data_IF_482040454316
#
_entry.id   IF_482040454316
#
_cell.length_a   1.000
_cell.length_b   1.000
_cell.length_c   1.000
_cell.angle_alpha   90.00
_cell.angle_beta   90.00
_cell.angle_gamma   90.00
#
_symmetry.space_group_name_H-M   'P 1'
#
loop_
_entity.id
_entity.type
_entity.pdbx_description
1 polymer ?
#
# COMPACT_ATOMS: atom_id res chain seq x y z
N UNK A 1 13.35 14.90 -28.11
CA UNK A 1 13.67 14.19 -27.79
C UNK A 1 12.74 13.72 -26.16
N UNK A 2 11.68 12.67 -26.88
CA UNK A 2 10.35 12.30 -26.19
C UNK A 2 11.44 11.49 -24.58
N UNK A 3 11.67 11.83 -23.50
CA UNK A 3 11.91 11.94 -22.49
C UNK A 3 11.10 10.48 -21.85
N UNK A 4 11.88 9.27 -21.65
CA UNK A 4 10.81 8.06 -21.61
C UNK A 4 10.62 7.84 -20.19
N UNK A 5 9.33 7.71 -19.89
CA UNK A 5 8.45 8.47 -18.39
C UNK A 5 9.47 7.25 -17.55
N UNK A 6 9.64 7.26 -16.37
CA UNK A 6 10.11 6.66 -14.98
C UNK A 6 9.43 5.35 -14.92
N UNK A 7 9.29 4.37 -14.55
CA UNK A 7 8.30 3.16 -15.04
C UNK A 7 7.84 2.97 -13.57
N UNK A 8 6.66 2.73 -13.18
CA UNK A 8 6.31 2.63 -11.35
C UNK A 8 5.48 1.51 -10.99
N UNK A 9 5.92 1.06 -10.30
CA UNK A 9 4.72 0.25 -9.62
C UNK A 9 4.14 0.79 -7.80
N UNK A 10 3.22 0.30 -8.06
CA UNK A 10 2.40 0.94 -6.58
C UNK A 10 1.91 0.18 -5.70
N UNK A 11 2.68 -0.29 -5.12
CA UNK A 11 2.25 -1.26 -3.52
C UNK A 11 1.41 -0.58 -2.11
N UNK A 12 0.40 -0.75 -2.18
CA UNK A 12 -0.92 -0.54 -1.10
C UNK A 12 -0.47 -1.66 0.31
N UNK A 13 -0.39 -1.63 1.24
CA UNK A 13 -0.89 -2.41 2.38
C UNK A 13 -2.12 -1.46 2.62
N UNK A 14 -3.30 -2.53 2.70
CA UNK A 14 -4.81 -1.88 2.66
C UNK A 14 -4.88 -2.17 3.80
N UNK A 15 -4.98 -2.71 4.74
CA UNK A 15 -4.98 -2.40 6.10
C UNK A 15 -4.39 -1.16 6.26
N UNK A 16 -3.26 -0.79 6.36
CA UNK A 16 -2.68 0.40 7.06
C UNK A 16 -3.11 1.73 6.07
N UNK A 17 -3.39 1.50 5.11
CA UNK A 17 -3.99 2.73 3.97
C UNK A 17 -5.71 2.87 4.68
N UNK A 18 -6.36 1.81 4.47
CA UNK A 18 -7.50 2.24 5.40
C UNK A 18 -7.76 2.98 6.64
N UNK A 19 -7.04 2.69 7.75
CA UNK A 19 -7.19 3.10 8.47
C UNK A 19 -6.21 4.60 8.94
N UNK A 20 -4.95 4.50 8.19
CA UNK A 20 -3.74 5.88 8.25
C UNK A 20 -4.97 7.03 7.71
N UNK A 21 -5.84 6.31 6.17
CA UNK A 21 -7.00 7.88 6.08
C UNK A 21 -7.69 7.88 6.80
N UNK A 22 -8.76 6.60 7.26
CA UNK A 22 -9.51 6.97 8.46
C UNK A 22 -9.40 7.88 9.67
N UNK A 23 -8.04 7.65 10.31
CA UNK A 23 -7.75 8.57 11.57
C UNK A 23 -7.31 9.58 11.28
N UNK A 24 -6.84 10.41 9.71
CA UNK A 24 -6.24 11.68 9.54
C UNK A 24 -6.88 12.63 8.42
N UNK A 25 -7.80 12.08 8.04
CA UNK A 25 -8.89 12.56 7.36
C UNK A 25 -10.48 12.23 7.08
N UNK A 26 -11.09 10.94 8.14
CA UNK A 26 -12.09 10.80 8.43
C UNK A 26 -12.84 10.65 7.04
N UNK A 27 -12.82 10.20 6.20
CA UNK A 27 -12.97 10.02 4.75
C UNK A 27 -13.07 8.62 4.18
N UNK A 28 -13.93 8.23 3.11
CA UNK A 28 -13.30 7.35 2.08
C UNK A 28 -13.12 7.44 0.89
N UNK A 29 -12.23 7.25 0.62
CA UNK A 29 -11.32 7.77 -0.75
C UNK A 29 -12.07 6.80 -1.43
N UNK A 30 -11.80 7.27 -3.35
CA UNK A 30 -11.30 6.79 -4.65
C UNK A 30 -9.94 6.02 -4.79
N UNK A 31 -10.05 4.91 -4.57
CA UNK A 31 -9.03 4.44 -4.88
C UNK A 31 -7.88 4.35 -6.19
N UNK A 32 -9.11 4.38 -6.89
CA UNK A 32 -8.41 4.56 -8.66
C UNK A 32 -8.18 6.01 -8.79
N UNK A 33 -8.87 7.27 -8.64
CA UNK A 33 -8.08 8.16 -8.45
C UNK A 33 -7.36 8.78 -7.81
N UNK A 34 -6.71 8.34 -6.51
CA UNK A 34 -5.59 8.16 -5.65
C UNK A 34 -4.43 7.75 -6.46
N UNK A 35 -4.52 6.79 -6.85
CA UNK A 35 -3.11 5.96 -7.85
C UNK A 35 -3.13 6.81 -9.17
N UNK A 36 -4.44 6.98 -9.54
CA UNK A 36 -4.08 7.85 -11.16
C UNK A 36 -3.35 9.61 -10.27
N UNK A 37 -3.64 9.76 -9.76
CA UNK A 37 -3.36 11.51 -8.92
C UNK A 37 -2.26 11.00 -8.72
N UNK A 38 -1.72 10.04 -8.02
CA UNK A 38 -0.19 9.67 -7.59
C UNK A 38 0.98 9.17 -8.38
N UNK A 39 0.68 8.94 -9.69
CA UNK A 39 1.06 8.18 -11.03
C UNK A 39 1.14 9.56 -12.09
N UNK A 40 0.43 10.59 -12.08
CA UNK A 40 0.79 11.77 -12.61
C UNK A 40 2.60 12.21 -12.79
N UNK A 41 2.41 11.57 -14.67
CA UNK A 41 3.74 12.03 -14.88
C UNK A 41 4.71 10.64 -15.37
N UNK A 42 4.14 9.39 -14.77
CA UNK A 42 4.98 8.60 -14.69
C UNK A 42 4.66 7.34 -16.05
N UNK A 43 5.12 6.12 -16.19
CA UNK A 43 4.18 5.40 -16.51
C UNK A 43 4.04 4.27 -15.58
N UNK A 44 2.63 3.90 -15.36
CA UNK A 44 2.24 3.29 -14.39
C UNK A 44 2.03 1.79 -14.64
N UNK A 45 2.92 0.76 -14.12
CA UNK A 45 3.32 -0.34 -14.65
C UNK A 45 1.93 -1.20 -13.74
N UNK A 46 1.95 -1.59 -12.09
CA UNK A 46 0.61 -2.10 -11.74
C UNK A 46 0.57 -1.51 -11.01
N UNK A 47 -0.65 -1.94 -9.88
CA UNK A 47 -0.93 -1.37 -8.68
C UNK A 47 -1.09 -2.67 -8.19
N UNK A 48 -0.75 -2.97 -6.77
CA UNK A 48 -0.71 -4.09 -5.95
C UNK A 48 -1.37 -3.61 -4.50
N UNK A 49 -2.38 -3.98 -4.32
CA UNK A 49 -3.27 -3.97 -3.25
C UNK A 49 -2.88 -5.30 -2.46
N UNK A 50 -2.79 -5.33 -1.46
CA UNK A 50 -2.49 -6.24 -0.39
C UNK A 50 -3.59 -6.00 1.04
N UNK A 51 -4.36 -7.37 1.24
CA UNK A 51 -5.09 -7.46 2.18
C UNK A 51 -5.31 -8.77 2.42
N UNK A 52 -5.69 -8.79 3.74
CA UNK A 52 -6.40 -10.58 4.21
C UNK A 52 -7.84 -10.29 4.39
N UNK A 53 -8.47 -11.52 3.70
CA UNK A 53 -10.01 -11.53 3.68
C UNK A 53 -10.71 -11.81 4.79
N UNK A 54 -11.80 -11.21 5.44
CA UNK A 54 -12.14 -11.27 6.60
C UNK A 54 -13.00 -12.75 6.22
N UNK A 55 -13.02 -13.58 6.96
CA UNK A 55 -13.58 -15.12 7.68
C UNK A 55 -15.18 -14.77 7.73
N UNK A 56 -16.12 -15.41 7.14
CA UNK A 56 -17.42 -15.44 7.48
C UNK A 56 -17.93 -15.31 8.34
N UNK A 57 -17.42 -16.17 9.83
CA UNK A 57 -18.03 -15.78 11.00
C UNK A 57 -18.72 -13.98 11.48
N UNK A 58 -18.34 -13.44 10.64
CA UNK A 58 -18.45 -11.86 10.23
C UNK A 58 -19.35 -11.96 9.34
N UNK A 59 -20.81 -12.32 8.82
CA UNK A 59 -21.28 -12.04 7.40
C UNK A 59 -21.48 -11.24 7.26
N UNK A 60 -21.69 -9.72 7.79
CA UNK A 60 -21.77 -8.19 7.12
C UNK A 60 -20.21 -7.29 7.09
N UNK A 61 -19.36 -7.84 7.57
CA UNK A 61 -18.09 -7.38 7.34
C UNK A 61 -17.80 -8.11 6.04
N UNK A 62 -17.99 -9.76 5.63
CA UNK A 62 -17.25 -10.05 4.76
C UNK A 62 -18.10 -9.66 3.30
N UNK A 63 -19.75 -9.71 3.50
CA UNK A 63 -20.08 -9.04 2.23
C UNK A 63 -19.70 -7.39 2.09
N UNK A 64 -19.39 -6.51 3.27
CA UNK A 64 -19.10 -5.75 2.48
C UNK A 64 -17.47 -5.54 1.97
N UNK A 65 -16.76 -6.32 2.38
CA UNK A 65 -15.68 -6.42 2.21
C UNK A 65 -15.56 -7.20 0.29
N UNK A 66 -16.27 -8.18 0.43
CA UNK A 66 -16.57 -8.63 -0.91
C UNK A 66 -17.35 -7.49 -2.37
N UNK A 67 -18.20 -6.94 -1.78
CA UNK A 67 -18.75 -5.60 -2.46
C UNK A 67 -17.16 -4.54 -2.79
N UNK A 68 -16.13 -4.68 -1.66
CA UNK A 68 -15.27 -3.97 -1.84
C UNK A 68 -14.14 -4.35 -2.90
N UNK A 69 -14.02 -5.66 -3.07
CA UNK A 69 -13.07 -6.18 -3.78
C UNK A 69 -13.40 -6.33 -5.35
N UNK A 70 -14.92 -6.30 -5.72
CA UNK A 70 -15.31 -6.45 -6.96
C UNK A 70 -15.15 -4.84 -7.25
N UNK A 71 -15.44 -4.15 -6.58
CA UNK A 71 -14.96 -2.54 -7.06
C UNK A 71 -13.31 -2.27 -7.03
N UNK A 72 -12.37 -3.18 -6.45
CA UNK A 72 -11.10 -2.70 -7.00
C UNK A 72 -10.41 -3.68 -8.22
N UNK A 73 -11.57 -4.96 -7.97
CA UNK A 73 -10.92 -5.34 -9.79
C UNK A 73 -11.76 -4.92 -10.61
N UNK A 74 -12.12 -3.86 -11.00
CA UNK A 74 -12.23 -2.71 -11.79
C UNK A 74 -11.48 -1.69 -12.17
N UNK A 75 -10.41 -1.65 -11.43
CA UNK A 75 -9.57 -0.68 -11.45
C UNK A 75 -8.28 -1.20 -12.38
N UNK A 76 -8.34 -0.42 -13.53
CA UNK A 76 -7.40 -0.97 -14.30
C UNK A 76 -6.02 -0.97 -13.59
N UNK A 77 -5.15 -2.09 -14.11
CA UNK A 77 -3.69 -2.05 -13.45
C UNK A 77 -3.83 -2.94 -11.79
N UNK A 78 -4.69 -2.77 -11.30
CA UNK A 78 -4.74 -3.29 -10.13
C UNK A 78 -5.22 -4.51 -9.75
N UNK A 79 -4.28 -5.46 -8.64
CA UNK A 79 -4.17 -7.00 -8.49
C UNK A 79 -4.48 -6.53 -6.51
N UNK A 80 -5.18 -7.40 -6.47
CA UNK A 80 -5.18 -8.14 -5.14
C UNK A 80 -4.87 -9.00 -4.54
N UNK A 81 -4.03 -8.84 -3.59
CA UNK A 81 -3.19 -10.27 -2.85
C UNK A 81 -3.42 -10.30 -1.87
N UNK A 82 -3.69 -11.69 -1.67
CA UNK A 82 -4.83 -11.87 -0.50
C UNK A 82 -3.81 -12.31 0.54
N UNK A 83 -3.25 -11.78 1.94
CA UNK A 83 -3.09 -12.63 2.89
C UNK A 83 -3.66 -13.37 3.15
N UNK A 84 -3.69 -13.69 4.75
CA UNK A 84 -4.53 -14.72 5.29
C UNK A 84 -5.19 -13.87 6.71
N UNK A 85 -5.98 -14.34 7.52
CA UNK A 85 -6.31 -14.33 9.20
C UNK A 85 -6.43 -15.22 9.91
N UNK A 86 -5.32 -14.99 10.58
CA UNK A 86 -5.04 -16.13 11.12
C UNK A 86 -5.99 -16.25 12.90
N UNK A 87 -6.60 -16.80 13.40
CA UNK A 87 -7.37 -16.76 14.65
C UNK A 87 -6.23 -17.46 15.86
N UNK A 88 -6.50 -16.29 16.69
CA UNK A 88 -5.49 -16.28 17.71
C UNK A 88 -6.34 -16.32 19.17
N UNK A 89 -5.97 -17.09 20.24
CA UNK A 89 -6.46 -17.09 21.46
C UNK A 89 -5.66 -16.37 22.38
N UNK A 90 -6.26 -15.31 23.23
CA UNK A 90 -5.13 -14.92 24.26
C UNK A 90 -6.00 -14.34 25.30
N UNK A 91 -5.90 -14.97 26.82
CA UNK A 91 -6.40 -14.68 27.87
C UNK A 91 -8.07 -15.10 28.18
N UNK A 92 -8.13 -16.00 27.05
CA UNK A 92 -9.59 -16.65 26.67
C UNK A 92 -10.42 -16.25 25.60
N UNK A 93 -9.52 -14.70 25.20
CA UNK A 93 -10.28 -13.76 24.21
C UNK A 93 -9.72 -14.12 22.47
N UNK A 94 -10.86 -14.84 21.69
CA UNK A 94 -10.43 -14.68 20.43
C UNK A 94 -10.19 -13.71 19.95
N UNK A 95 -8.86 -13.59 18.94
CA UNK A 95 -8.45 -12.12 17.82
C UNK A 95 -7.94 -12.52 16.74
N UNK A 96 -7.99 -11.84 15.74
CA UNK A 96 -7.88 -11.99 15.09
C UNK A 96 -6.58 -11.18 14.12
N UNK A 97 -5.17 -12.15 13.53
CA UNK A 97 -4.01 -11.63 13.30
C UNK A 97 -4.03 -11.38 11.45
N UNK A 98 -3.69 -10.35 10.70
CA UNK A 98 -3.72 -10.40 9.59
C UNK A 98 -1.99 -11.36 9.31
N UNK A 99 -1.43 -12.29 8.80
CA UNK A 99 -0.56 -13.05 8.07
C UNK A 99 -0.05 -12.74 6.71
N UNK A 100 1.40 -12.79 6.47
CA UNK A 100 1.40 -12.95 5.10
C UNK A 100 1.61 -11.64 4.12
N UNK A 101 0.94 -10.53 4.53
CA UNK A 101 0.49 -9.40 3.67
C UNK A 101 2.31 -8.23 4.04
N UNK A 102 2.49 -8.37 4.97
CA UNK A 102 3.91 -7.63 5.07
C UNK A 102 5.23 -8.71 4.30
N UNK A 103 5.04 -9.91 4.44
CA UNK A 103 5.80 -10.69 3.45
C UNK A 103 5.50 -10.84 2.55
N UNK A 104 4.13 -10.47 1.62
CA UNK A 104 4.16 -10.49 0.34
C UNK A 104 4.32 -9.12 -0.11
N UNK A 105 4.11 -8.39 0.36
CA UNK A 105 4.75 -6.70 0.14
C UNK A 105 6.21 -7.22 -0.11
N UNK A 106 6.84 -7.53 1.15
CA UNK A 106 8.58 -6.95 0.98
C UNK A 106 9.13 -8.07 -0.08
N UNK A 107 8.45 -9.16 -0.27
CA UNK A 107 8.80 -9.91 -1.73
C UNK A 107 8.67 -9.54 -3.03
N UNK A 108 7.67 -9.01 -2.96
CA UNK A 108 7.07 -8.06 -4.59
C UNK A 108 8.00 -6.91 -4.55
N UNK A 109 8.17 -6.23 -3.58
CA UNK A 109 9.30 -5.10 -3.81
C UNK A 109 10.85 -5.42 -4.12
N UNK A 110 11.04 -6.56 -3.51
CA UNK A 110 12.52 -7.15 -3.86
C UNK A 110 12.70 -7.79 -4.99
N UNK A 111 11.69 -8.95 -5.43
CA UNK A 111 11.57 -9.45 -6.81
C UNK A 111 11.25 -8.59 -8.20
N UNK A 112 10.74 -7.65 -7.81
CA UNK A 112 10.56 -6.62 -8.59
C UNK A 112 11.59 -5.64 -9.34
N UNK A 113 11.83 -5.33 -8.05
CA UNK A 113 13.71 -4.43 -8.09
C UNK A 113 14.38 -5.53 -8.88
N UNK A 114 14.87 -6.76 -8.48
CA UNK A 114 15.58 -7.60 -9.49
C UNK A 114 14.83 -8.24 -10.66
N UNK A 115 13.92 -8.20 -11.19
CA UNK A 115 13.53 -8.55 -12.66
C UNK A 115 13.19 -7.01 -13.18
N UNK A 116 14.11 -6.02 -12.46
CA UNK A 116 13.68 -4.87 -13.37
C UNK A 116 12.52 -4.38 -13.94
N UNK A 117 11.09 -4.78 -13.14
CA UNK A 117 9.96 -4.18 -13.63
C UNK A 117 9.26 -2.49 -13.15
N UNK A 118 10.51 -1.70 -12.51
CA UNK A 118 10.19 -0.58 -12.17
C UNK A 118 11.79 -0.34 -12.13
N UNK A 119 11.14 1.84 -12.25
CA UNK A 119 12.24 2.60 -11.97
C UNK A 119 12.13 3.29 -10.31
N UNK A 120 10.60 3.42 -10.09
CA UNK A 120 10.17 3.66 -8.70
C UNK A 120 9.40 2.53 -8.23
N UNK A 121 9.39 2.43 -6.99
CA UNK A 121 8.04 1.61 -6.30
C UNK A 121 7.36 2.55 -5.33
N UNK A 122 6.24 2.60 -5.08
CA UNK A 122 5.74 3.88 -4.11
C UNK A 122 4.73 3.01 -3.47
N UNK A 123 5.75 2.71 -2.03
CA UNK A 123 5.28 2.26 -0.96
C UNK A 123 4.17 2.87 -0.19
N UNK A 124 3.17 2.53 0.05
CA UNK A 124 1.63 3.22 0.59
C UNK A 124 1.78 2.43 2.10
N UNK A 125 2.40 2.46 3.42
CA UNK A 125 2.05 2.04 4.06
C UNK A 125 3.13 2.90 5.29
N UNK A 126 2.63 3.00 6.33
CA UNK A 126 3.03 3.58 7.74
C UNK A 126 3.97 2.27 8.61
N UNK A 127 4.10 1.16 8.13
CA UNK A 127 5.02 0.23 9.21
C UNK A 127 6.57 0.66 8.84
N UNK A 128 7.04 0.83 10.00
CA UNK A 128 8.42 0.44 10.18
C UNK A 128 9.34 -0.58 9.48
N UNK A 129 8.57 -1.84 9.45
CA UNK A 129 9.34 -3.25 9.28
C UNK A 129 9.76 -3.41 8.07
N UNK A 130 9.08 -2.71 7.25
CA UNK A 130 9.39 -2.20 5.51
C UNK A 130 10.79 -1.73 5.32
N UNK A 131 11.50 -0.88 6.40
CA UNK A 131 12.76 -0.29 5.97
C UNK A 131 13.85 -0.91 6.20
N UNK A 132 13.96 -2.52 6.44
CA UNK A 132 15.02 -3.17 5.96
C UNK A 132 15.19 -3.89 4.57
N UNK A 133 13.31 -4.34 3.91
CA UNK A 133 13.47 -4.41 2.77
C UNK A 133 13.79 -3.38 1.20
N UNK A 134 13.21 -2.25 2.18
CA UNK A 134 13.45 -1.21 1.66
C UNK A 134 14.85 -0.37 1.59
N UNK A 135 15.72 -0.28 2.54
CA UNK A 135 17.32 0.02 2.63
C UNK A 135 18.19 -1.02 1.81
N UNK A 136 18.11 -2.33 1.62
CA UNK A 136 17.99 -3.45 0.54
C UNK A 136 18.18 -3.02 -0.41
N UNK A 137 16.82 -2.45 -1.18
CA UNK A 137 16.85 -2.20 -2.26
C UNK A 137 17.92 -1.18 -2.83
N UNK A 138 17.45 0.07 -1.79
CA UNK A 138 18.02 1.66 -2.47
C UNK A 138 19.26 1.32 -2.07
N UNK A 139 20.24 0.09 -1.58
CA UNK A 139 21.62 0.10 -1.53
C UNK A 139 21.92 -0.69 -2.70
N UNK A 140 21.49 -1.83 -2.79
CA UNK A 140 21.63 -3.07 -3.79
C UNK A 140 21.19 -2.99 -5.12
N UNK A 141 20.40 -1.60 -5.70
CA UNK A 141 19.80 -1.22 -6.91
C UNK A 141 19.51 -0.65 -7.28
N UNK A 142 19.55 -0.09 -8.70
CA UNK A 142 20.01 1.46 -9.33
C UNK A 142 18.15 1.33 -8.88
N UNK A 143 17.07 1.65 -8.13
CA UNK A 143 16.10 1.60 -7.93
C UNK A 143 15.78 2.54 -6.83
N UNK A 144 14.62 3.12 -7.16
CA UNK A 144 13.74 4.47 -6.01
C UNK A 144 12.50 3.66 -5.14
N UNK A 145 12.93 3.85 -3.99
CA UNK A 145 11.80 3.74 -3.26
C UNK A 145 11.70 4.81 -2.96
N UNK A 146 9.73 5.56 -3.15
CA UNK A 146 9.37 6.72 -2.48
C UNK A 146 8.07 6.20 -1.41
N UNK A 147 8.50 6.37 -0.37
CA UNK A 147 7.55 6.25 0.66
C UNK A 147 6.40 7.17 0.80
N UNK A 148 4.83 6.89 0.30
CA UNK A 148 4.09 7.45 0.48
C UNK A 148 3.35 7.62 1.70
N UNK A 149 3.40 8.45 2.22
CA UNK A 149 3.26 8.47 4.01
C UNK A 149 1.44 9.48 4.20
N UNK A 150 1.01 8.89 4.93
CA UNK A 150 -0.54 9.72 5.05
C UNK A 150 -0.42 9.20 6.64
N UNK A 151 -0.67 10.58 7.33
CA UNK A 151 -0.47 10.68 8.67
C UNK A 151 -0.24 12.37 9.30
N UNK A 152 -0.15 11.62 10.81
CA UNK A 152 -0.03 13.08 11.51
C UNK A 152 2.01 12.52 11.89
N UNK A 153 3.10 13.37 12.48
CA UNK A 153 3.95 13.33 12.83
C UNK A 153 4.36 11.92 13.73
N UNK A 154 3.49 11.33 14.57
CA UNK A 154 3.56 10.41 15.44
C UNK A 154 3.08 9.28 14.96
N UNK A 155 2.76 9.53 13.95
CA UNK A 155 2.20 7.89 12.82
C UNK A 155 3.12 7.78 11.53
N UNK A 156 3.67 8.61 11.30
CA UNK A 156 4.30 8.52 9.86
C UNK A 156 5.49 7.55 10.63
N UNK A 157 6.07 6.55 9.74
CA UNK A 157 7.23 5.99 10.02
C UNK A 157 8.61 6.71 10.00
N UNK A 158 9.49 6.93 11.17
CA UNK A 158 10.63 7.76 10.92
C UNK A 158 11.61 6.61 10.41
N UNK A 159 11.73 5.23 10.34
CA UNK A 159 12.25 4.27 9.90
C UNK A 159 12.68 4.33 8.31
N UNK A 160 11.10 4.17 7.65
CA UNK A 160 11.01 4.59 6.46
C UNK A 160 11.64 5.60 6.35
N UNK A 161 11.08 6.86 6.17
CA UNK A 161 11.60 8.16 5.82
C UNK A 161 13.21 8.21 5.84
N UNK A 162 14.09 7.41 6.60
CA UNK A 162 15.28 7.81 6.45
C UNK A 162 16.06 6.31 5.72
N UNK A 163 15.10 5.66 5.26
CA UNK A 163 15.70 4.53 4.29
C UNK A 163 15.36 4.37 2.76
N UNK A 164 13.83 5.37 2.66
CA UNK A 164 13.01 5.69 1.26
C UNK A 164 14.52 6.47 0.59
N UNK A 165 14.36 6.63 -0.59
CA UNK A 165 14.99 7.44 -1.79
C UNK A 165 14.28 8.80 -1.55
N UNK A 166 12.80 8.70 -1.52
CA UNK A 166 12.31 10.05 -0.82
C UNK A 166 10.82 9.92 -0.80
N UNK A 167 9.92 10.55 0.37
CA UNK A 167 8.90 10.86 1.28
C UNK A 167 7.66 11.42 0.70
N UNK A 168 6.73 11.36 0.29
CA UNK A 168 5.78 11.99 -0.39
C UNK A 168 4.87 11.79 0.85
N UNK A 169 4.23 13.31 1.53
CA UNK A 169 3.26 13.42 2.69
C UNK A 169 2.11 13.59 1.57
N UNK A 170 1.10 12.64 2.33
CA UNK A 170 -0.20 12.67 1.56
C UNK A 170 -1.24 13.78 2.83
N UNK A 171 -1.23 15.55 2.26
CA UNK A 171 -1.96 16.48 2.63
C UNK A 171 -3.73 16.18 2.55
N UNK A 172 -4.39 17.00 3.07
CA UNK A 172 -5.99 17.45 2.90
C UNK A 172 -6.24 17.62 1.22
N UNK A 173 -5.09 18.63 0.98
CA UNK A 173 -5.32 19.16 -0.47
C UNK A 173 -5.44 18.11 -1.76
N UNK A 174 -4.34 17.01 -1.25
CA UNK A 174 -4.16 15.77 -2.13
C UNK A 174 -5.76 14.94 -2.36
N UNK A 175 -6.25 14.72 -1.18
CA UNK A 175 -7.28 14.00 -0.83
C UNK A 175 -8.88 14.68 -1.24
N UNK A 176 -9.01 16.45 -1.60
CA UNK A 176 -9.76 16.96 -1.96
C UNK A 176 -10.73 16.58 -3.32
N UNK A 177 -10.16 15.93 -4.13
CA UNK A 177 -10.58 15.71 -5.47
C UNK A 177 -11.40 14.11 -5.53
N UNK A 178 -10.62 13.77 -4.30
CA UNK A 178 -10.31 11.88 -4.70
C UNK A 178 -11.37 11.47 -3.07
N UNK A 179 -11.80 12.07 -2.66
CA UNK A 179 -13.02 11.87 -1.58
C UNK A 179 -14.38 10.96 -2.31
N UNK A 180 -14.86 10.09 -1.57
CA UNK A 180 -15.83 9.38 -2.48
C UNK A 180 -17.38 9.92 -1.46
#
# INVERSE_FOLDING_TARGET
MNSKKEKIVIYIDGSNFYFSVKKTFNCKIDIEKFCKKLAEGYDLIRINYYIAPVGEANPKMYTEQQRFFEKLKKIDKLKIIFGRLEKHKQDGKNFYVEKATDVNISRDLIFDAIDDIYDQAFLISNDGDFSGVVSSITKKFDKKIIYVAIGNKKSISYHLKKVASKTIGIGKRFIEDIKK
#
